data_IF_234420653958
#
_entry.id   IF_234420653958
#
_cell.length_a   1.000
_cell.length_b   1.000
_cell.length_c   1.000
_cell.angle_alpha   90.00
_cell.angle_beta   90.00
_cell.angle_gamma   90.00
#
_symmetry.space_group_name_H-M   'P 1'
#
loop_
_entity.id
_entity.type
_entity.pdbx_description
1 polymer ?
#
# COMPACT_ATOMS: atom_id res chain seq x y z
N UNK A 1 -14.18 7.94 -7.43
CA UNK A 1 -13.87 6.94 -6.99
C UNK A 1 -12.73 5.97 -7.19
N UNK A 2 -12.21 4.96 -6.53
CA UNK A 2 -11.00 4.38 -6.64
C UNK A 2 -11.07 3.17 -7.93
N UNK A 3 -9.81 3.28 -8.87
CA UNK A 3 -9.79 2.44 -9.71
C UNK A 3 -9.16 0.88 -9.70
N UNK A 4 -9.49 -0.02 -9.59
CA UNK A 4 -9.21 -1.46 -9.65
C UNK A 4 -8.86 -1.81 -10.65
N UNK A 5 -7.52 -2.77 -10.83
CA UNK A 5 -6.98 -3.59 -11.75
C UNK A 5 -6.01 -4.71 -11.03
N UNK A 6 -6.85 -5.59 -11.78
CA UNK A 6 -6.90 -7.29 -11.73
C UNK A 6 -5.30 -7.81 -11.90
N UNK A 7 -4.74 -8.73 -11.45
CA UNK A 7 -3.29 -9.10 -12.32
C UNK A 7 -2.72 -8.15 -13.24
N UNK A 8 -2.18 -7.14 -12.21
CA UNK A 8 -1.37 -6.30 -12.31
C UNK A 8 0.17 -7.02 -13.17
N UNK A 9 0.77 -7.74 -12.36
CA UNK A 9 1.65 -8.46 -12.36
C UNK A 9 1.81 -10.10 -13.39
N UNK A 10 2.76 -10.02 -14.18
CA UNK A 10 3.06 -11.60 -14.43
C UNK A 10 3.16 -12.41 -12.76
N UNK A 11 2.53 -13.60 -12.62
CA UNK A 11 2.59 -14.72 -11.98
C UNK A 11 4.06 -14.62 -10.88
N UNK A 12 4.78 -14.96 -12.08
CA UNK A 12 6.08 -14.94 -11.45
C UNK A 12 6.89 -13.73 -11.27
N UNK A 13 6.44 -12.45 -11.35
CA UNK A 13 7.08 -11.21 -10.83
C UNK A 13 6.54 -10.85 -9.37
N UNK A 14 5.24 -11.65 -9.09
CA UNK A 14 4.44 -11.44 -7.98
C UNK A 14 4.71 -12.59 -6.98
N UNK A 15 4.90 -13.82 -7.40
CA UNK A 15 6.09 -14.86 -6.73
C UNK A 15 7.39 -14.08 -6.53
N UNK A 16 8.43 -13.75 -7.12
CA UNK A 16 9.56 -13.48 -6.78
C UNK A 16 9.78 -12.33 -5.61
N UNK A 17 8.40 -11.25 -6.00
CA UNK A 17 8.46 -10.18 -5.04
C UNK A 17 8.07 -10.81 -3.51
N UNK A 18 7.21 -11.43 -3.56
CA UNK A 18 6.89 -12.20 -2.39
C UNK A 18 7.67 -12.96 -1.52
N UNK A 19 8.41 -14.09 -2.57
CA UNK A 19 10.25 -14.43 -2.27
C UNK A 19 10.73 -13.45 -1.27
N UNK A 20 11.25 -12.51 -2.05
CA UNK A 20 12.18 -11.52 -1.68
C UNK A 20 11.35 -11.17 -0.04
N UNK A 21 10.19 -10.33 0.03
CA UNK A 21 10.08 -9.62 1.21
C UNK A 21 9.58 -10.76 2.23
N UNK A 22 9.17 -11.86 2.04
CA UNK A 22 9.42 -13.16 3.50
C UNK A 22 10.84 -13.59 3.47
N UNK A 23 12.06 -13.28 2.85
CA UNK A 23 13.19 -13.70 3.24
C UNK A 23 13.43 -13.38 4.65
N UNK A 24 14.08 -14.05 5.13
CA UNK A 24 14.51 -14.11 6.59
C UNK A 24 15.54 -12.67 7.00
N UNK A 25 15.86 -12.07 5.73
CA UNK A 25 17.17 -11.27 6.00
C UNK A 25 16.20 -9.93 5.15
N UNK A 26 14.88 -9.83 4.97
CA UNK A 26 14.32 -8.93 4.61
C UNK A 26 13.90 -7.44 5.90
N UNK A 27 14.46 -6.35 5.63
CA UNK A 27 14.57 -5.43 6.88
C UNK A 27 13.34 -4.75 7.14
N UNK A 28 12.91 -5.42 8.23
CA UNK A 28 11.46 -5.14 8.50
C UNK A 28 11.53 -4.62 9.42
N UNK A 29 11.15 -3.06 9.90
CA UNK A 29 11.24 -2.05 10.66
C UNK A 29 9.70 -2.28 11.94
N UNK A 30 9.56 -1.98 12.96
CA UNK A 30 8.82 -2.10 13.89
C UNK A 30 7.79 -0.81 13.45
N UNK A 31 6.79 -0.11 13.63
CA UNK A 31 6.06 1.03 13.46
C UNK A 31 4.41 0.88 13.47
N UNK A 32 3.80 2.01 14.08
CA UNK A 32 2.82 2.11 14.73
C UNK A 32 1.79 1.66 12.99
N UNK A 33 0.88 1.85 13.17
CA UNK A 33 -0.15 1.62 11.93
C UNK A 33 -0.92 3.06 11.55
N UNK A 34 -1.10 3.78 13.06
CA UNK A 34 -1.60 5.25 12.58
C UNK A 34 -0.79 5.82 13.74
N UNK A 35 -0.12 6.83 13.60
CA UNK A 35 0.08 7.84 14.29
C UNK A 35 -0.87 8.98 15.63
N UNK A 36 -0.43 9.45 16.56
CA UNK A 36 -1.53 9.55 17.41
C UNK A 36 -2.32 8.82 18.47
N UNK A 37 -2.84 9.90 19.44
CA UNK A 37 -4.36 8.91 19.99
C UNK A 37 -5.22 8.38 19.36
N UNK A 38 -5.26 7.34 19.07
CA UNK A 38 -7.16 6.65 18.81
C UNK A 38 -7.65 6.45 19.61
N UNK A 39 -8.59 6.51 20.05
CA UNK A 39 -9.69 6.17 21.36
C UNK A 39 -10.50 5.09 20.85
N UNK A 40 -10.03 3.98 21.96
CA UNK A 40 -10.77 2.47 21.21
C UNK A 40 -9.85 1.53 20.46
N UNK A 41 -8.90 1.77 20.01
CA UNK A 41 -7.46 1.08 19.17
C UNK A 41 -6.71 0.84 20.41
N UNK A 42 -6.71 -0.76 20.71
CA UNK A 42 -5.21 -1.11 21.98
C UNK A 42 -4.01 -0.60 21.38
N UNK A 43 -2.99 0.02 22.31
CA UNK A 43 -1.84 -0.06 21.16
C UNK A 43 -1.21 -0.96 20.98
N UNK A 44 -1.64 -2.45 21.20
CA UNK A 44 -0.69 -3.65 20.53
C UNK A 44 -1.38 -4.17 19.50
N UNK A 45 -2.86 -3.74 18.93
CA UNK A 45 -3.48 -3.88 18.06
C UNK A 45 -3.05 -2.46 16.55
N UNK A 46 -2.80 -1.57 17.54
CA UNK A 46 -1.88 -0.61 16.53
C UNK A 46 -0.31 -0.70 15.66
N UNK A 47 -0.04 -1.97 16.33
CA UNK A 47 2.05 -2.45 15.72
C UNK A 47 1.35 -3.39 14.19
N UNK A 48 2.59 -2.62 12.99
CA UNK A 48 2.72 -3.51 12.29
C UNK A 48 4.35 -3.13 11.80
N UNK A 49 4.82 -4.01 10.91
CA UNK A 49 5.95 -4.26 10.35
C UNK A 49 6.17 -3.33 9.27
N UNK A 50 7.35 -2.56 8.79
CA UNK A 50 7.34 -1.38 7.33
C UNK A 50 8.54 -2.11 6.73
N UNK A 51 8.48 -1.91 5.65
CA UNK A 51 9.72 -1.54 4.67
C UNK A 51 9.81 -0.38 4.06
N UNK A 52 10.22 0.78 4.38
CA UNK A 52 10.04 2.24 3.50
C UNK A 52 11.39 1.67 1.74
N UNK A 53 10.66 1.87 1.30
CA UNK A 53 11.74 1.73 -0.03
C UNK A 53 12.06 3.48 -0.49
N UNK A 54 11.30 3.90 -0.52
CA UNK A 54 11.55 5.59 -0.72
C UNK A 54 10.61 6.59 -0.31
N UNK A 55 11.16 7.36 0.40
CA UNK A 55 10.56 8.95 0.65
C UNK A 55 11.41 9.95 0.38
N UNK A 56 10.63 10.97 -0.38
CA UNK A 56 10.83 12.57 -0.54
C UNK A 56 10.43 13.39 0.30
N UNK A 57 10.46 14.12 1.27
CA UNK A 57 10.43 15.01 2.28
C UNK A 57 11.52 16.11 2.75
N UNK A 58 11.09 17.24 2.61
CA UNK A 58 11.71 18.54 3.66
C UNK A 58 13.19 18.45 2.44
N UNK A 59 12.82 18.33 0.97
CA UNK A 59 13.89 18.31 0.07
C UNK A 59 15.05 17.42 -0.11
N UNK A 60 14.87 16.19 0.60
CA UNK A 60 15.74 15.10 1.29
C UNK A 60 15.59 13.64 0.33
N UNK A 61 16.12 12.67 -0.27
CA UNK A 61 15.48 11.82 -1.23
C UNK A 61 16.36 10.47 -0.51
N UNK A 62 15.88 9.90 0.43
CA UNK A 62 15.56 8.29 0.55
C UNK A 62 15.24 7.36 0.07
N UNK A 63 16.13 6.45 -0.57
CA UNK A 63 16.16 5.42 -1.37
C UNK A 63 16.53 3.81 -0.38
N UNK A 64 15.72 3.11 -0.29
CA UNK A 64 16.47 1.62 -0.07
C UNK A 64 17.13 1.66 -0.75
N UNK A 65 17.74 0.29 -0.90
CA UNK A 65 19.08 -0.55 -1.58
C UNK A 65 18.23 -2.05 -2.25
N UNK A 66 16.95 -2.02 -1.26
CA UNK A 66 15.87 -2.86 -1.78
C UNK A 66 14.62 -2.87 -2.70
N UNK A 67 15.01 -1.03 -3.44
CA UNK A 67 13.96 -0.56 -4.26
C UNK A 67 13.73 -1.29 -5.29
N UNK A 68 14.75 -2.17 -5.44
CA UNK A 68 14.54 -2.94 -7.21
C UNK A 68 13.55 -3.99 -6.72
N UNK A 69 13.14 -4.47 -5.66
CA UNK A 69 12.12 -5.54 -5.43
C UNK A 69 10.58 -5.23 -5.55
N UNK A 70 10.64 -3.70 -6.03
CA UNK A 70 9.35 -3.32 -6.22
C UNK A 70 9.33 -2.82 -7.40
N UNK A 71 10.63 -2.50 -8.69
CA UNK A 71 10.33 -1.93 -9.79
C UNK A 71 9.16 -2.29 -10.96
N UNK A 72 9.02 -4.02 -10.51
CA UNK A 72 7.63 -4.28 -11.39
C UNK A 72 6.32 -3.48 -11.35
N UNK A 73 6.34 -3.24 -9.64
CA UNK A 73 5.16 -2.29 -10.11
C UNK A 73 5.52 -1.16 -9.92
N UNK A 74 6.49 -0.21 -10.01
CA UNK A 74 6.55 0.62 -10.26
C UNK A 74 6.86 1.12 -11.33
N UNK A 75 7.19 0.35 -12.55
CA UNK A 75 7.17 0.33 -14.26
C UNK A 75 5.86 0.42 -14.74
N UNK A 76 5.05 -0.21 -14.19
CA UNK A 76 3.19 -0.61 -14.55
C UNK A 76 3.02 0.94 -15.05
N UNK A 77 3.50 2.48 -14.11
CA UNK A 77 2.79 3.77 -13.86
C UNK A 77 3.71 4.37 -15.06
N UNK A 78 4.48 3.96 -15.92
CA UNK A 78 5.49 4.89 -16.64
C UNK A 78 6.08 5.76 -15.58
N UNK A 79 6.45 7.60 -16.47
CA UNK A 79 6.98 8.37 -15.85
C UNK A 79 6.15 8.92 -15.18
N UNK A 80 6.41 9.25 -13.49
CA UNK A 80 5.86 9.73 -12.60
C UNK A 80 7.09 9.85 -11.66
N UNK A 81 6.52 10.95 -10.79
CA UNK A 81 7.31 11.78 -9.42
C UNK A 81 6.50 10.67 -8.62
N UNK A 82 7.23 9.58 -7.70
CA UNK A 82 7.47 9.04 -6.02
C UNK A 82 7.50 9.90 -5.20
N UNK A 83 6.80 10.10 -4.29
CA UNK A 83 6.87 10.69 -3.11
C UNK A 83 7.35 10.04 -2.41
N UNK A 84 6.49 8.55 -2.16
CA UNK A 84 6.32 7.44 -1.06
C UNK A 84 6.01 6.19 -1.77
N UNK A 85 7.28 4.97 -1.27
CA UNK A 85 6.69 3.93 -1.19
C UNK A 85 7.36 3.15 -0.12
N UNK A 86 6.30 2.19 0.89
CA UNK A 86 6.31 1.85 1.78
C UNK A 86 5.54 0.27 1.88
N UNK A 87 6.22 -0.79 2.27
CA UNK A 87 5.46 -2.26 2.21
C UNK A 87 5.16 -2.01 3.94
N UNK A 88 4.20 -2.46 3.97
CA UNK A 88 3.24 -2.56 5.07
C UNK A 88 3.06 -4.28 5.31
N UNK A 89 3.41 -4.94 6.46
CA UNK A 89 3.06 -6.45 6.63
C UNK A 89 2.52 -6.36 8.54
N UNK A 90 1.07 -5.96 8.07
CA UNK A 90 0.17 -5.71 9.52
C UNK A 90 -0.28 -7.29 9.79
N UNK A 91 0.07 -7.86 10.90
CA UNK A 91 -0.13 -9.02 11.61
C UNK A 91 -1.54 -9.41 11.50
N UNK A 92 -2.19 -10.76 11.02
CA UNK A 92 -3.40 -11.27 11.44
C UNK A 92 -3.94 -10.79 12.73
N UNK A 93 -5.01 -10.85 12.96
CA UNK A 93 -5.80 -10.42 14.85
C UNK A 93 -7.08 -12.02 14.20
N UNK A 94 -7.76 -12.29 15.43
CA UNK A 94 -8.22 -13.04 16.12
C UNK A 94 -9.53 -12.20 15.45
N UNK A 95 -10.04 -11.16 15.60
CA UNK A 95 -11.32 -9.94 14.97
C UNK A 95 -10.49 -9.15 14.05
N UNK A 96 -12.23 -8.45 12.97
CA UNK A 96 -10.99 -7.41 12.41
C UNK A 96 -11.42 -6.15 13.04
N UNK A 97 -10.21 -5.76 12.47
CA UNK A 97 -10.16 -4.05 13.23
C UNK A 97 -10.19 -3.12 12.29
N UNK A 98 -10.64 -2.16 12.20
CA UNK A 98 -10.61 -1.01 11.40
C UNK A 98 -9.77 0.15 11.98
N UNK A 99 -8.60 0.63 11.39
CA UNK A 99 -7.49 1.61 12.28
C UNK A 99 -8.53 2.65 12.31
N UNK A 100 -8.56 3.40 11.34
CA UNK A 100 -9.00 4.86 11.41
C UNK A 100 -9.33 5.36 9.95
N UNK A 101 -9.97 6.30 9.21
CA UNK A 101 -9.80 7.11 7.89
C UNK A 101 -9.11 8.02 8.25
N UNK A 102 -8.44 8.35 7.29
CA UNK A 102 -7.16 9.40 6.90
C UNK A 102 -7.02 9.22 5.44
N UNK A 103 -6.51 10.51 5.18
CA UNK A 103 -5.86 10.58 4.06
C UNK A 103 -4.08 11.02 3.86
N UNK A 104 -3.96 10.48 2.80
CA UNK A 104 -2.40 10.18 3.07
C UNK A 104 -1.40 11.26 2.66
N UNK A 105 -2.00 12.36 1.85
CA UNK A 105 -1.35 13.48 1.58
C UNK A 105 -2.48 14.37 0.99
N UNK A 106 -1.88 15.91 1.31
CA UNK A 106 -2.61 16.98 0.72
C UNK A 106 -2.26 17.63 -0.79
N UNK A 107 -0.96 16.80 -0.99
CA UNK A 107 -0.15 17.11 -2.49
C UNK A 107 -1.41 17.23 -3.35
N UNK A 108 -1.38 18.88 -3.78
CA UNK A 108 -2.26 18.59 -5.38
C UNK A 108 -1.70 17.76 -6.26
N UNK A 109 -2.79 17.01 -7.29
CA UNK A 109 -2.16 15.81 -7.61
C UNK A 109 -1.72 14.64 -7.96
N UNK A 110 -1.21 14.53 -6.62
CA UNK A 110 -1.39 13.25 -5.71
C UNK A 110 -2.24 12.01 -5.70
N UNK A 111 -1.58 10.79 -6.60
CA UNK A 111 -2.49 9.71 -6.08
C UNK A 111 -1.89 9.21 -4.82
N UNK A 112 -2.67 7.86 -3.82
CA UNK A 112 -2.62 6.85 -3.45
C UNK A 112 -2.58 5.40 -4.11
N UNK A 113 -1.54 4.88 -4.61
CA UNK A 113 -1.85 3.40 -5.01
C UNK A 113 -1.32 2.33 -3.87
N UNK A 114 -2.44 1.29 -3.52
CA UNK A 114 -2.50 0.67 -2.78
C UNK A 114 -2.25 -0.94 -3.85
N UNK A 115 -0.97 -1.86 -3.57
CA UNK A 115 -0.79 -3.00 -4.29
C UNK A 115 -0.85 -4.02 -3.20
N UNK A 116 -2.16 -5.66 -3.29
CA UNK A 116 -1.80 -6.34 -2.62
C UNK A 116 -1.19 -7.67 -3.23
N UNK A 117 -0.18 -7.78 -2.11
CA UNK A 117 0.72 -9.03 -2.25
C UNK A 117 0.27 -10.22 -1.73
N UNK A 118 -0.98 -10.27 -1.20
CA UNK A 118 -1.14 -11.68 -0.73
C UNK A 118 -3.13 -11.65 -0.78
N UNK A 119 -3.72 -12.51 -1.28
CA UNK A 119 -5.06 -12.78 -0.84
C UNK A 119 -5.38 -12.92 0.86
N UNK A 120 -6.48 -12.13 1.17
CA UNK A 120 -7.12 -12.25 2.53
C UNK A 120 -7.73 -11.53 3.14
N UNK A 121 -8.76 -11.68 3.88
CA UNK A 121 -9.85 -11.02 4.12
C UNK A 121 -10.09 -9.88 4.42
N UNK A 122 -8.57 -9.05 4.50
CA UNK A 122 -8.53 -7.65 4.91
C UNK A 122 -8.93 -6.86 3.95
N UNK A 123 -9.22 -5.41 3.59
CA UNK A 123 -9.98 -4.62 3.06
C UNK A 123 -9.09 -3.46 3.29
N UNK A 124 -9.36 -2.34 1.67
CA UNK A 124 -9.42 -1.00 2.04
C UNK A 124 -10.75 -0.63 2.24
N UNK A 125 -11.11 0.39 3.08
CA UNK A 125 -12.61 1.07 3.13
C UNK A 125 -12.40 2.34 2.84
N UNK A 126 -13.42 2.86 2.12
CA UNK A 126 -13.40 4.18 1.58
C UNK A 126 -14.55 5.04 2.28
N UNK A 127 -14.40 6.83 2.85
CA UNK A 127 -15.15 6.92 3.78
C UNK A 127 -16.27 6.92 2.86
N UNK A 128 -17.04 6.98 1.80
CA UNK A 128 -18.35 6.53 1.16
C UNK A 128 -19.09 5.25 1.01
N UNK A 129 -18.21 4.46 1.88
CA UNK A 129 -18.57 3.07 2.34
C UNK A 129 -17.92 1.99 1.44
N UNK A 130 -17.48 2.16 0.25
CA UNK A 130 -16.55 1.60 -0.82
C UNK A 130 -15.72 0.51 -0.24
N UNK A 131 -15.85 -0.81 -0.48
CA UNK A 131 -14.71 -1.88 -0.06
C UNK A 131 -14.23 -2.10 -1.26
N UNK A 132 -12.90 -2.28 -0.76
CA UNK A 132 -11.95 -2.83 -2.36
C UNK A 132 -10.92 -4.27 -1.38
N UNK A 133 -11.32 -5.23 -1.59
CA UNK A 133 -11.07 -6.64 -1.13
C UNK A 133 -9.16 -6.70 -1.27
N UNK A 134 -8.09 -7.65 -0.18
CA UNK A 134 -6.97 -7.87 -0.18
C UNK A 134 -6.97 -9.04 -1.36
N UNK A 135 -6.99 -9.21 -2.51
CA UNK A 135 -6.87 -9.81 -3.26
C UNK A 135 -5.29 -9.48 -3.93
N UNK A 136 -5.01 -10.89 -3.78
CA UNK A 136 -3.15 -11.05 -4.41
C UNK A 136 -3.16 -10.45 -5.75
N UNK A 137 -2.15 -9.68 -6.28
CA UNK A 137 -1.64 -9.07 -7.83
C UNK A 137 -2.60 -7.84 -7.95
N UNK A 138 -3.61 -7.75 -7.04
CA UNK A 138 -4.63 -6.50 -7.40
C UNK A 138 -3.88 -4.84 -7.12
N UNK A 139 -4.21 -3.84 -7.65
CA UNK A 139 -3.56 -2.56 -7.23
C UNK A 139 -4.62 -1.91 -7.24
N UNK A 140 -5.28 -1.26 -5.91
CA UNK A 140 -6.41 0.13 -5.85
C UNK A 140 -5.84 1.72 -6.26
N UNK A 141 -6.28 2.22 -6.98
CA UNK A 141 -5.26 3.56 -7.57
C UNK A 141 -6.50 4.81 -7.19
N UNK A 142 -6.14 6.06 -6.03
CA UNK A 142 -7.33 6.73 -6.35
C UNK A 142 -6.57 8.39 -5.65
N UNK A 143 -7.34 9.27 -5.33
CA UNK A 143 -6.83 10.24 -5.28
C UNK A 143 -6.40 10.37 -3.68
N UNK A 144 -5.08 10.72 -3.29
CA UNK A 144 -4.17 11.02 -2.32
C UNK A 144 -5.10 11.74 -0.78
N UNK A 145 -6.21 12.70 -1.29
CA UNK A 145 -6.71 13.40 -0.42
C UNK A 145 -7.82 12.52 0.16
N UNK A 146 -8.38 11.39 -0.78
CA UNK A 146 -9.56 10.59 -0.46
C UNK A 146 -9.15 9.87 1.01
N UNK A 147 -10.20 9.70 1.86
CA UNK A 147 -9.97 9.52 3.23
C UNK A 147 -10.60 7.94 2.75
N UNK A 148 -9.53 7.23 3.55
CA UNK A 148 -10.09 5.71 3.42
C UNK A 148 -8.80 5.24 5.27
N UNK A 149 -9.23 4.14 5.02
CA UNK A 149 -8.57 3.22 6.41
C UNK A 149 -8.24 1.08 5.66
N UNK A 150 -7.38 1.01 6.46
CA UNK A 150 -7.09 -0.71 6.44
C UNK A 150 -7.85 -1.06 6.86
N UNK A 151 -8.33 -2.51 6.88
CA UNK A 151 -8.88 -3.38 7.86
C UNK A 151 -7.89 -4.42 7.91
N UNK A 152 -7.77 -5.25 9.24
CA UNK A 152 -7.19 -6.35 9.15
C UNK A 152 -7.65 -7.97 8.83
N UNK A 153 -6.24 -8.72 8.98
CA UNK A 153 -6.68 -9.89 8.56
C UNK A 153 -7.12 -10.95 9.41
N UNK A 154 -8.13 -11.87 8.90
CA UNK A 154 -8.11 -13.15 10.17
C UNK A 154 -7.96 -14.15 9.48
N UNK A 155 -7.49 -14.51 8.38
CA UNK A 155 -7.49 -15.95 7.68
C UNK A 155 -6.19 -15.76 7.29
N UNK A 156 -5.35 -15.21 7.39
CA UNK A 156 -3.71 -15.32 7.38
C UNK A 156 -2.82 -14.76 8.58
N UNK A 157 -1.97 -15.04 8.60
CA UNK A 157 -0.61 -14.73 9.46
C UNK A 157 -0.31 -13.26 9.28
N UNK A 158 -0.86 -12.85 8.49
CA UNK A 158 -0.21 -11.03 7.96
C UNK A 158 -1.08 -10.77 6.39
N UNK A 159 -1.43 -9.51 6.56
CA UNK A 159 -1.81 -8.52 4.87
C UNK A 159 -0.83 -7.64 4.47
N UNK A 160 0.14 -7.94 3.37
CA UNK A 160 0.51 -7.64 3.24
C UNK A 160 0.62 -6.62 1.96
N UNK A 161 1.04 -5.21 2.22
CA UNK A 161 0.00 -3.97 0.66
C UNK A 161 1.19 -3.19 0.87
N UNK A 162 1.81 -3.07 -0.34
CA UNK A 162 2.80 -2.09 -1.10
C UNK A 162 1.91 -0.75 -1.04
N UNK A 163 2.27 0.33 -0.25
CA UNK A 163 1.16 1.68 -0.44
C UNK A 163 2.37 2.71 -1.14
N UNK A 164 2.30 3.37 -2.34
CA UNK A 164 2.34 4.15 -3.36
C UNK A 164 2.00 5.53 -2.82
N UNK A 165 2.91 6.37 -2.76
CA UNK A 165 2.26 7.89 -3.26
C UNK A 165 3.18 8.82 -4.24
N UNK A 166 2.52 8.91 -5.53
CA UNK A 166 2.95 9.41 -6.62
C UNK A 166 2.38 10.95 -7.61
N UNK A 167 2.64 11.49 -8.25
CA UNK A 167 2.41 12.16 -9.16
C UNK A 167 2.74 12.04 -10.23
N UNK A 168 1.45 11.08 -11.44
CA UNK A 168 1.84 11.09 -12.69
C UNK A 168 2.58 12.44 -13.47
N UNK A 169 3.28 12.25 -14.48
CA UNK A 169 3.94 13.19 -15.11
C UNK A 169 3.10 14.06 -15.95
N UNK A 170 2.15 13.01 -17.07
CA UNK A 170 0.79 13.08 -17.55
C UNK A 170 -0.16 13.13 -16.87
N UNK A 171 -1.30 14.22 -17.21
CA UNK A 171 -2.46 14.14 -16.56
C UNK A 171 -3.64 12.83 -17.35
N UNK A 172 -3.17 11.48 -17.45
CA UNK A 172 -3.56 10.65 -18.11
C UNK A 172 -2.68 9.44 -17.44
N UNK A 173 -3.33 8.99 -16.42
CA UNK A 173 -3.80 7.29 -17.13
C UNK A 173 -4.70 7.42 -17.88
N UNK A 174 -4.31 7.29 -18.59
CA UNK A 174 -4.86 7.71 -20.42
C UNK A 174 -5.53 6.15 -20.84
N UNK A 175 -6.86 6.61 -21.62
CA UNK A 175 -8.43 5.43 -21.54
C UNK A 175 -7.22 4.19 -22.15
N UNK A 176 -6.20 3.84 -22.58
CA UNK A 176 -5.25 2.90 -22.81
C UNK A 176 -4.89 1.78 -22.12
N UNK A 177 -4.88 2.13 -21.21
CA UNK A 177 -4.72 1.38 -19.62
C UNK A 177 -6.18 0.86 -18.73
N UNK A 178 -7.10 1.42 -19.81
CA UNK A 178 -8.84 0.84 -19.14
C UNK A 178 -9.63 0.24 -20.02
N UNK A 179 -8.97 -0.64 -20.73
CA UNK A 179 -9.14 -2.21 -21.20
C UNK A 179 -8.73 -2.74 -20.67
#
# INVERSE_FOLDING_TARGET
MPKVVDALLPPEALRDMLAAVQSESFPWERSEILRGDFPGLDPQDNLQFVHGFYAWRNRKVYRSPFLHIIAPVLNWFGPMRLIKAKLNKTPGRSRHLEYGLHADTRHRQALTAIYYLNDNNGYTLFEDGTRVASVANRLVIFSAALRHTGASCTDQEARLVLNLNLIPDAPGLDDTQRR
#
